data_IF_739951524247
#
_entry.id   IF_739951524247
#
_cell.length_a   1.000
_cell.length_b   1.000
_cell.length_c   1.000
_cell.angle_alpha   90.00
_cell.angle_beta   90.00
_cell.angle_gamma   90.00
#
_symmetry.space_group_name_H-M   'P 1'
#
loop_
_entity.id
_entity.type
_entity.pdbx_description
1 polymer ?
#
# COMPACT_ATOMS: atom_id res chain seq x y z
N UNK A 1 -15.60 7.80 32.53
CA UNK A 1 -14.95 8.26 31.39
C UNK A 1 -13.41 7.82 30.76
N UNK A 2 -13.52 6.60 30.48
CA UNK A 2 -12.10 6.12 30.25
C UNK A 2 -11.73 6.01 28.69
N UNK A 3 -10.33 7.04 28.44
CA UNK A 3 -10.17 7.56 27.38
C UNK A 3 -9.65 5.86 26.82
N UNK A 4 -10.08 5.09 25.84
CA UNK A 4 -9.65 3.90 25.34
C UNK A 4 -8.43 4.45 24.02
N UNK A 5 -7.03 4.85 24.26
CA UNK A 5 -6.44 5.07 23.14
C UNK A 5 -6.02 3.71 22.15
N UNK A 6 -6.76 3.89 21.05
CA UNK A 6 -6.90 2.72 19.84
C UNK A 6 -5.24 3.17 19.29
N UNK A 7 -4.75 1.75 19.35
CA UNK A 7 -3.40 1.90 18.75
C UNK A 7 -3.37 1.50 17.28
N UNK A 8 -3.31 2.85 16.60
CA UNK A 8 -3.94 2.48 14.85
C UNK A 8 -2.42 1.69 14.53
N UNK A 9 -2.09 0.23 13.44
CA UNK A 9 -1.03 0.32 13.27
C UNK A 9 -0.40 1.34 12.33
N UNK A 10 0.65 1.72 11.82
CA UNK A 10 1.18 2.51 10.95
C UNK A 10 1.41 1.81 9.87
N UNK A 11 1.29 1.59 8.20
CA UNK A 11 1.68 0.81 7.20
C UNK A 11 3.05 1.10 7.29
N UNK A 12 3.79 -0.13 7.35
CA UNK A 12 5.31 -0.08 7.13
C UNK A 12 5.96 0.21 5.69
N UNK A 13 6.31 1.29 5.73
CA UNK A 13 6.78 1.57 4.06
C UNK A 13 8.35 1.22 4.57
N UNK A 14 8.29 -0.16 3.78
CA UNK A 14 9.90 -0.28 3.16
C UNK A 14 10.58 0.18 2.04
N UNK A 15 11.10 1.29 1.98
CA UNK A 15 12.07 1.79 0.91
C UNK A 15 13.15 0.57 0.53
N UNK A 16 12.99 -0.14 0.88
CA UNK A 16 14.10 -1.09 -0.08
C UNK A 16 13.17 -2.41 -0.81
N UNK A 17 14.21 -2.88 -1.91
CA UNK A 17 13.67 -3.76 -2.42
C UNK A 17 13.17 -5.32 -1.83
N UNK A 18 12.28 -5.97 -2.01
CA UNK A 18 11.77 -6.84 -1.58
C UNK A 18 13.12 -8.12 -1.19
N UNK A 19 13.58 -9.19 -0.56
CA UNK A 19 14.70 -9.98 -0.24
C UNK A 19 14.49 -10.79 -1.25
N UNK A 20 12.89 -11.28 -1.74
CA UNK A 20 12.08 -12.41 -2.48
C UNK A 20 11.38 -11.62 -3.50
N UNK A 21 11.81 -11.31 -4.23
CA UNK A 21 11.09 -10.64 -5.49
C UNK A 21 10.13 -11.37 -6.24
N UNK A 22 10.46 -12.73 -6.16
CA UNK A 22 9.19 -13.74 -6.85
C UNK A 22 8.40 -13.95 -5.90
N UNK A 23 8.07 -13.40 -4.63
CA UNK A 23 7.16 -13.77 -4.10
C UNK A 23 5.83 -12.20 -4.57
N UNK A 24 6.52 -11.46 -5.10
CA UNK A 24 5.33 -10.63 -5.78
C UNK A 24 4.86 -9.95 -6.87
N UNK A 25 4.15 -9.39 -7.59
CA UNK A 25 3.79 -9.26 -8.26
C UNK A 25 4.05 -7.71 -8.41
N UNK A 26 5.09 -7.59 -9.52
CA UNK A 26 5.51 -6.30 -10.20
C UNK A 26 4.78 -5.58 -10.73
N UNK A 27 4.40 -3.99 -10.52
CA UNK A 27 3.71 -3.39 -11.11
C UNK A 27 4.36 -2.14 -11.06
N UNK A 28 4.48 -1.36 -12.50
CA UNK A 28 5.34 0.09 -12.26
C UNK A 28 4.41 0.86 -12.74
N UNK A 29 4.06 2.03 -11.85
CA UNK A 29 3.42 3.55 -11.50
C UNK A 29 4.16 4.44 -11.55
N UNK A 30 4.48 5.34 -13.36
CA UNK A 30 4.99 6.15 -13.63
C UNK A 30 6.42 6.07 -13.48
N UNK A 31 7.18 4.86 -13.51
CA UNK A 31 8.58 4.36 -13.47
C UNK A 31 8.96 4.25 -11.70
N UNK A 32 8.05 3.93 -10.86
CA UNK A 32 8.24 3.81 -9.43
C UNK A 32 7.90 2.20 -9.76
N UNK A 33 8.72 1.28 -9.08
CA UNK A 33 8.35 0.16 -9.05
C UNK A 33 7.18 -0.18 -7.60
N UNK A 34 6.27 -0.92 -7.86
CA UNK A 34 5.27 -1.34 -6.63
C UNK A 34 5.21 -2.71 -6.70
N UNK A 35 5.89 -3.37 -5.41
CA UNK A 35 5.79 -4.88 -4.98
C UNK A 35 4.21 -4.91 -4.26
N UNK A 36 3.65 -5.72 -4.87
CA UNK A 36 2.32 -6.54 -4.20
C UNK A 36 2.70 -7.75 -3.77
N UNK A 37 2.50 -7.91 -3.10
CA UNK A 37 2.53 -9.65 -2.35
C UNK A 37 1.83 -10.42 -3.04
N UNK A 38 2.17 -11.94 -3.71
CA UNK A 38 0.81 -12.47 -3.86
C UNK A 38 0.12 -13.36 -3.42
N UNK A 39 0.80 -13.15 -1.63
CA UNK A 39 -0.03 -13.90 -0.69
C UNK A 39 -1.51 -12.75 -0.51
N UNK A 40 -1.48 -11.51 -1.20
CA UNK A 40 -2.85 -10.41 -1.14
C UNK A 40 -3.95 -11.08 -1.31
N UNK A 41 -4.89 -11.26 -0.70
CA UNK A 41 -6.37 -11.64 -1.74
C UNK A 41 -7.25 -10.27 -1.48
N UNK A 42 -6.91 -9.98 -2.72
CA UNK A 42 -7.30 -8.94 -3.58
C UNK A 42 -9.30 -8.73 -3.34
N UNK A 43 -9.55 -7.77 -2.81
CA UNK A 43 -10.97 -7.63 -2.73
C UNK A 43 -11.54 -7.55 -4.53
N UNK A 44 -12.94 -7.74 -3.89
CA UNK A 44 -13.47 -8.14 -5.58
C UNK A 44 -14.08 -6.78 -6.07
N UNK A 45 -13.81 -5.60 -5.19
CA UNK A 45 -13.89 -4.21 -6.15
C UNK A 45 -12.93 -3.34 -6.26
N UNK A 46 -12.97 -2.55 -7.59
CA UNK A 46 -11.60 -2.07 -7.99
C UNK A 46 -10.63 -1.79 -7.17
N UNK A 47 -9.49 -2.01 -7.08
CA UNK A 47 -8.13 -1.25 -6.21
C UNK A 47 -6.98 -0.23 -6.64
N UNK A 48 -7.11 0.92 -6.54
CA UNK A 48 -6.26 1.92 -7.44
C UNK A 48 -5.41 1.93 -6.62
N UNK A 49 -4.18 1.97 -7.76
CA UNK A 49 -2.54 2.84 -7.25
C UNK A 49 -2.55 3.48 -8.00
N UNK A 50 -2.62 4.71 -8.07
CA UNK A 50 -1.83 5.75 -8.26
C UNK A 50 -0.72 6.86 -7.78
N UNK A 51 -0.11 7.59 -8.78
CA UNK A 51 0.89 8.19 -8.48
C UNK A 51 -0.02 10.09 -8.25
N UNK A 52 0.04 10.00 -7.20
CA UNK A 52 -0.18 11.65 -7.06
C UNK A 52 0.16 12.77 -6.91
N UNK A 53 0.39 13.81 -7.84
CA UNK A 53 2.09 14.97 -7.54
C UNK A 53 1.34 16.22 -6.77
N UNK A 54 1.97 16.56 -5.79
CA UNK A 54 1.20 18.16 -5.33
C UNK A 54 2.69 18.63 -4.70
N UNK A 55 2.70 19.99 -4.84
CA UNK A 55 3.99 21.19 -4.96
C UNK A 55 4.99 20.42 -5.04
N UNK A 56 5.16 19.61 -6.41
CA UNK A 56 6.60 18.58 -6.54
C UNK A 56 6.97 17.55 -6.09
N UNK A 57 6.15 17.31 -4.86
CA UNK A 57 6.29 15.91 -4.19
C UNK A 57 5.12 14.85 -4.89
N UNK A 58 5.70 13.26 -5.01
CA UNK A 58 5.29 12.61 -5.77
C UNK A 58 4.68 11.63 -4.74
N UNK A 59 3.19 11.18 -4.26
CA UNK A 59 2.51 10.30 -3.09
C UNK A 59 1.90 8.75 -4.38
N UNK A 60 2.69 7.80 -3.60
CA UNK A 60 2.01 6.48 -4.22
C UNK A 60 0.85 6.65 -3.42
N UNK A 61 -0.69 6.84 -4.16
CA UNK A 61 -1.97 6.44 -3.21
C UNK A 61 -2.36 5.13 -3.49
N UNK A 62 -2.74 4.69 -2.82
CA UNK A 62 -3.59 3.43 -2.82
C UNK A 62 -5.47 3.78 -2.57
N UNK A 63 -6.27 3.27 -3.06
CA UNK A 63 -7.83 3.75 -2.89
C UNK A 63 -8.59 2.25 -3.41
N UNK A 64 -9.82 2.40 -2.67
CA UNK A 64 -10.83 1.29 -3.06
C UNK A 64 -10.18 0.13 -2.44
N UNK A 65 -9.40 0.29 -1.28
CA UNK A 65 -8.89 -0.60 -0.27
C UNK A 65 -10.07 -0.69 1.34
N UNK A 66 -10.70 -1.65 1.54
CA UNK A 66 -10.81 -1.67 3.15
C UNK A 66 -9.58 -2.83 3.69
N UNK A 67 -9.16 -1.67 4.75
CA UNK A 67 -8.72 -2.83 5.41
C UNK A 67 -9.47 -3.67 6.74
N UNK A 68 -9.80 -4.67 6.61
CA UNK A 68 -9.94 -5.57 7.65
C UNK A 68 -9.05 -5.41 8.69
N UNK A 69 -9.14 -4.58 9.58
CA UNK A 69 -8.66 -4.74 10.60
C UNK A 69 -10.11 -5.01 11.78
N UNK A 70 -9.33 -6.75 12.78
CA UNK A 70 -9.90 -7.26 14.10
C UNK A 70 -9.29 -6.91 14.92
#
# INVERSE_FOLDING_TARGET
>A
MSSESVLVPVPEIIGRKPKEPENYQIINVDGIDVYVSKSLVLPKNDVIIDLDTFLGMKFLRVSGFKSNES
#
